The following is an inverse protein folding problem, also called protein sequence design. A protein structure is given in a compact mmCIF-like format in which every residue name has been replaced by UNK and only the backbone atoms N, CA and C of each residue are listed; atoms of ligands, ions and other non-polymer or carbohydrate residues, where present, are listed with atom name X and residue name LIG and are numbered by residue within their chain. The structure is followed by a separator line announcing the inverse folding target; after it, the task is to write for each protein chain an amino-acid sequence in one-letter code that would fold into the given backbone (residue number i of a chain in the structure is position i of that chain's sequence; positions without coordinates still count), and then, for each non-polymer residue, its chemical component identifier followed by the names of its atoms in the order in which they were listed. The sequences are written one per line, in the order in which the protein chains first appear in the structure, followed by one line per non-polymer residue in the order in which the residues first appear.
data_IF_151791395340
#
_entry.id   IF_151791395340
#
_cell.length_a   1.000
_cell.length_b   1.000
_cell.length_c   1.000
_cell.angle_alpha   90.00
_cell.angle_beta   90.00
_cell.angle_gamma   90.00
#
_symmetry.space_group_name_H-M   'P 1'
#
loop_
_entity.id
_entity.type
_entity.pdbx_description
1 polymer ?
#
# COMPACT_ATOMS: atom_id res chain seq x y z
N UNK A 1 31.67 -7.71 18.89
CA UNK A 1 29.81 -7.59 19.06
C UNK A 1 29.58 -7.34 17.24
N UNK A 2 29.14 -8.59 16.45
CA UNK A 2 29.04 -8.19 15.06
C UNK A 2 27.84 -7.45 15.01
N UNK A 3 27.42 -6.62 14.19
CA UNK A 3 26.29 -6.09 13.62
C UNK A 3 25.65 -7.24 12.71
N UNK A 4 24.33 -7.66 12.87
CA UNK A 4 23.25 -8.32 12.25
C UNK A 4 23.48 -7.61 10.92
N UNK A 5 23.47 -8.06 9.86
CA UNK A 5 22.93 -7.55 8.49
C UNK A 5 21.49 -8.11 8.47
N UNK A 6 20.15 -6.99 8.97
CA UNK A 6 18.95 -7.08 8.55
C UNK A 6 18.35 -7.67 6.97
N UNK A 7 18.61 -8.87 6.55
CA UNK A 7 18.52 -9.36 5.84
C UNK A 7 17.07 -9.60 5.65
N UNK A 8 16.12 -8.74 5.33
CA UNK A 8 14.53 -8.30 4.91
C UNK A 8 14.57 -9.05 3.77
N UNK A 9 13.43 -9.73 3.57
CA UNK A 9 13.83 -10.63 2.09
C UNK A 9 12.91 -9.57 1.39
N UNK A 10 13.59 -10.09 0.22
CA UNK A 10 12.68 -9.41 -1.26
C UNK A 10 11.37 -10.17 -1.20
N UNK A 11 10.45 -9.13 -0.80
CA UNK A 11 9.05 -9.66 -0.99
C UNK A 11 8.51 -9.63 -1.88
N UNK A 12 8.78 -10.10 -2.76
CA UNK A 12 7.84 -9.56 -4.16
C UNK A 12 7.23 -8.76 -4.33
N UNK A 13 7.74 -7.93 -4.39
CA UNK A 13 6.66 -6.28 -4.66
C UNK A 13 5.71 -6.96 -5.12
N UNK A 14 4.35 -7.11 -5.01
CA UNK A 14 3.12 -7.06 -5.70
C UNK A 14 2.69 -6.11 -6.44
N UNK A 15 3.05 -5.81 -7.55
CA UNK A 15 3.46 -4.59 -8.26
C UNK A 15 2.33 -3.37 -7.89
N UNK A 16 2.81 -2.73 -7.34
CA UNK A 16 2.02 -1.16 -6.53
C UNK A 16 1.92 -0.63 -7.98
N UNK A 17 1.90 -1.27 -9.33
CA UNK A 17 1.55 -0.92 -10.95
C UNK A 17 -0.12 -1.26 -11.06
N UNK A 18 -0.41 -2.39 -10.17
CA UNK A 18 -1.71 -2.86 -10.54
C UNK A 18 -2.63 -2.23 -9.62
N UNK A 19 -2.05 -1.71 -8.96
CA UNK A 19 -2.98 -0.85 -7.61
C UNK A 19 -3.79 0.32 -8.26
N UNK A 20 -5.36 0.75 -8.17
CA UNK A 20 -5.49 1.72 -8.88
C UNK A 20 -4.93 3.40 -8.09
N UNK A 21 -5.19 4.32 -8.63
CA UNK A 21 -4.73 5.15 -7.53
C UNK A 21 -6.48 6.11 -7.50
N UNK A 22 -6.26 6.28 -6.05
CA UNK A 22 -7.47 6.83 -5.39
C UNK A 22 -7.28 8.50 -4.39
N UNK A 23 -8.24 9.36 -5.19
CA UNK A 23 -8.04 10.40 -4.91
C UNK A 23 -8.28 10.53 -3.39
N UNK A 24 -8.08 11.55 -2.05
CA UNK A 24 -8.77 11.81 -0.96
C UNK A 24 -10.31 12.70 -1.04
N UNK A 25 -11.10 12.23 -0.63
CA UNK A 25 -12.00 12.58 -0.42
C UNK A 25 -12.38 13.77 -0.45
N UNK A 26 -11.59 14.30 0.90
CA UNK A 26 -11.85 15.68 0.84
C UNK A 26 -10.84 17.03 0.30
N UNK A 27 -9.24 16.47 0.48
CA UNK A 27 -8.29 17.01 -0.54
C UNK A 27 -8.22 16.92 -1.94
N UNK A 28 -8.81 16.04 -2.54
CA UNK A 28 -8.83 15.54 -3.69
C UNK A 28 -7.62 15.12 -4.90
N UNK A 29 -6.52 15.04 -3.62
CA UNK A 29 -5.12 14.50 -4.37
C UNK A 29 -4.84 13.14 -4.04
N UNK A 30 -3.72 12.91 -4.88
CA UNK A 30 -3.14 11.55 -5.10
C UNK A 30 -3.29 11.08 -3.40
N UNK A 31 -3.75 9.87 -3.21
CA UNK A 31 -3.25 9.18 -1.89
C UNK A 31 -2.11 8.30 -2.09
N UNK A 32 -1.27 8.34 -0.77
CA UNK A 32 -0.10 7.15 -1.03
C UNK A 32 -0.89 5.77 -0.47
N UNK A 33 -0.48 4.84 -1.53
CA UNK A 33 -1.46 2.98 -1.34
C UNK A 33 0.08 2.46 -0.88
N UNK A 34 -0.27 1.34 -0.31
CA UNK A 34 0.51 0.44 0.77
C UNK A 34 0.18 -0.92 0.64
N UNK A 35 0.86 -2.08 0.33
CA UNK A 35 -0.05 -3.40 0.44
C UNK A 35 0.09 -3.67 1.85
N UNK A 36 -0.95 -4.14 2.41
CA UNK A 36 -1.14 -5.16 3.60
C UNK A 36 -1.60 -5.92 4.15
N UNK A 37 -1.20 -7.16 4.98
CA UNK A 37 -1.98 -8.27 5.09
C UNK A 37 -1.56 -9.13 3.99
N UNK A 38 0.06 -8.78 3.82
CA UNK A 38 0.73 -9.59 2.61
C UNK A 38 0.10 -9.41 1.17
N UNK A 39 -0.57 -8.47 0.75
CA UNK A 39 -0.81 -8.27 -0.10
C UNK A 39 -2.67 -8.25 -0.48
N UNK A 40 -2.86 -8.32 0.38
CA UNK A 40 -4.69 -8.86 0.52
C UNK A 40 -5.47 -7.70 0.94
N UNK A 41 -4.88 -6.09 1.29
CA UNK A 41 -5.47 -5.13 1.47
C UNK A 41 -4.42 -3.91 1.15
N UNK A 42 -4.94 -3.04 0.36
CA UNK A 42 -4.56 -1.78 0.50
C UNK A 42 -5.06 -0.83 1.23
N UNK A 43 -4.14 -0.24 1.77
CA UNK A 43 -4.02 0.91 2.41
C UNK A 43 -4.16 2.64 2.05
N UNK A 44 -4.68 3.19 1.49
CA UNK A 44 -4.78 4.77 0.97
C UNK A 44 -4.63 5.79 2.10
N UNK A 45 -3.51 6.34 2.08
CA UNK A 45 -3.24 7.44 3.40
C UNK A 45 -3.01 8.76 2.88
N UNK A 46 -3.68 9.83 2.80
CA UNK A 46 -3.44 11.22 2.08
C UNK A 46 -2.76 12.05 2.76
N UNK A 47 -2.00 12.90 1.63
CA UNK A 47 -0.39 13.20 2.97
C UNK A 47 -0.42 14.53 3.20
N UNK A 48 -1.59 14.87 2.57
CA UNK A 48 -2.45 16.49 3.54
C UNK A 48 -3.03 16.32 4.40
N UNK A 49 -3.88 15.55 4.69
CA UNK A 49 -5.16 15.55 5.93
C UNK A 49 -4.57 13.85 6.59
N UNK A 50 -3.93 13.40 6.75
CA UNK A 50 -3.76 11.91 7.15
C UNK A 50 -5.09 11.12 6.95
N UNK A 51 -5.78 11.12 6.09
CA UNK A 51 -7.19 10.19 5.84
C UNK A 51 -6.83 9.09 5.39
N UNK A 52 -7.32 8.19 6.04
CA UNK A 52 -6.87 6.86 5.58
C UNK A 52 -8.06 5.92 5.40
N UNK A 53 -7.76 5.05 4.40
CA UNK A 53 -9.11 4.40 3.71
C UNK A 53 -8.46 3.28 3.40
N UNK A 54 -8.97 1.94 3.89
CA UNK A 54 -8.84 0.50 3.33
C UNK A 54 -9.42 -0.10 2.46
N UNK A 55 -8.96 -0.45 1.48
CA UNK A 55 -9.48 -1.42 0.29
C UNK A 55 -9.21 -2.73 0.66
N UNK A 56 -9.98 -3.64 0.49
CA UNK A 56 -9.53 -5.22 0.23
C UNK A 56 -9.03 -5.38 -1.00
N UNK A 57 -7.95 -5.80 -1.56
CA UNK A 57 -7.97 -6.27 -3.07
C UNK A 57 -8.95 -7.12 -3.61
N UNK A 58 -9.68 -7.18 -4.18
CA UNK A 58 -10.41 -8.07 -4.26
C UNK A 58 -9.43 -8.84 -5.70
N UNK A 59 -8.49 -9.52 -5.67
CA UNK A 59 -8.06 -10.73 -6.46
C UNK A 59 -8.87 -11.22 -7.61
N UNK A 60 -8.84 -9.91 -8.70
CA UNK A 60 -9.66 -10.41 -9.78
C UNK A 60 -8.67 -11.26 -10.57
N UNK A 61 -8.86 -13.03 -9.76
CA UNK A 61 -9.01 -13.79 -10.69
C UNK A 61 -10.40 -14.29 -10.74
N UNK A 62 -11.07 -13.82 -12.08
CA UNK A 62 -12.46 -14.17 -13.16
C UNK A 62 -11.94 -13.88 -14.43
#
# INVERSE_FOLDING_TARGET
MSPVPNNQPDQATPSLTDIPDRPCTWCKIPMMKRLVGGGQFIHYTCPKCIFQHTSKRVDKKA
#
